data_IF_186734638430
#
_entry.id   IF_186734638430
#
_cell.length_a   1.000
_cell.length_b   1.000
_cell.length_c   1.000
_cell.angle_alpha   90.00
_cell.angle_beta   90.00
_cell.angle_gamma   90.00
#
_symmetry.space_group_name_H-M   'P 1'
#
loop_
_entity.id
_entity.type
_entity.pdbx_description
1 polymer ?
#
# COMPACT_ATOMS: atom_id res chain seq x y z
N UNK A 1 12.84 2.38 21.50
CA UNK A 1 12.29 0.58 22.14
C UNK A 1 13.47 -0.03 22.72
N UNK A 2 14.72 0.08 22.35
CA UNK A 2 15.46 -0.89 23.29
C UNK A 2 16.34 -0.47 24.64
N UNK A 3 16.01 1.35 24.29
CA UNK A 3 16.47 1.85 25.52
C UNK A 3 15.73 2.20 26.63
N UNK A 4 14.14 1.96 26.21
CA UNK A 4 13.10 1.79 26.84
C UNK A 4 12.76 0.55 27.50
N UNK A 5 12.28 0.65 28.80
CA UNK A 5 11.20 -0.51 29.56
C UNK A 5 9.84 -0.56 28.91
N UNK A 6 9.86 -1.82 28.77
CA UNK A 6 8.78 -2.12 27.69
C UNK A 6 8.73 -2.54 26.58
N UNK A 7 7.58 -2.93 26.02
CA UNK A 7 6.79 -3.39 24.71
C UNK A 7 6.82 -2.10 23.75
N UNK A 8 7.82 -1.80 22.60
CA UNK A 8 7.36 -0.81 21.56
C UNK A 8 6.64 -1.81 20.93
N UNK A 9 5.03 -1.13 20.56
CA UNK A 9 3.97 -1.83 19.96
C UNK A 9 4.01 -1.27 18.62
N UNK A 10 4.50 -1.73 17.16
CA UNK A 10 5.19 -1.38 15.87
C UNK A 10 3.35 -1.72 15.06
N UNK A 11 3.09 -0.71 14.68
CA UNK A 11 1.38 -0.89 14.20
C UNK A 11 2.12 -0.72 12.33
N UNK A 12 2.03 -2.01 11.56
CA UNK A 12 2.09 -1.75 10.22
C UNK A 12 1.57 -2.45 8.90
N UNK A 13 1.04 -1.73 7.95
CA UNK A 13 -0.16 -2.76 7.08
C UNK A 13 0.83 -3.61 6.19
N UNK A 14 1.82 -4.04 6.53
CA UNK A 14 2.56 -5.15 5.14
C UNK A 14 3.30 -6.33 6.39
N UNK A 15 2.66 -7.05 6.42
CA UNK A 15 3.18 -8.67 7.06
C UNK A 15 4.69 -8.76 6.23
N UNK A 16 4.72 -8.71 4.72
CA UNK A 16 6.26 -8.88 4.25
C UNK A 16 7.55 -8.29 4.67
N UNK A 17 7.14 -7.05 4.98
CA UNK A 17 7.60 -6.05 5.86
C UNK A 17 8.24 -6.38 7.40
N UNK A 18 6.98 -6.75 7.93
CA UNK A 18 7.21 -7.18 9.16
C UNK A 18 7.91 -8.13 9.69
N UNK A 19 7.67 -9.21 8.63
CA UNK A 19 8.57 -10.76 8.49
C UNK A 19 10.18 -10.09 8.22
N UNK A 20 10.56 -9.12 7.62
CA UNK A 20 11.79 -9.18 6.91
C UNK A 20 12.33 -8.02 8.28
N UNK A 21 12.04 -7.19 8.97
CA UNK A 21 12.53 -6.14 9.94
C UNK A 21 12.25 -7.09 11.04
N UNK A 22 11.65 -7.61 11.51
CA UNK A 22 11.56 -8.88 12.59
C UNK A 22 12.95 -9.52 12.45
N UNK A 23 13.18 -10.36 11.55
CA UNK A 23 14.28 -10.84 11.01
C UNK A 23 15.75 -10.82 11.37
N UNK A 24 16.11 -9.57 10.74
CA UNK A 24 16.89 -8.94 10.82
C UNK A 24 17.44 -8.02 12.22
N UNK A 25 15.62 -7.33 13.22
CA UNK A 25 16.17 -7.39 14.71
C UNK A 25 16.85 -8.70 15.44
N UNK A 26 16.21 -9.62 14.94
CA UNK A 26 16.14 -10.79 15.67
C UNK A 26 18.04 -11.08 15.38
N UNK A 27 18.39 -11.06 13.98
CA UNK A 27 19.89 -11.71 14.13
C UNK A 27 20.89 -10.34 14.72
N UNK A 28 20.62 -9.38 15.32
CA UNK A 28 21.25 -8.53 15.53
C UNK A 28 20.81 -8.66 17.09
N UNK A 29 19.98 -9.81 17.40
CA UNK A 29 20.14 -10.13 19.04
C UNK A 29 18.56 -9.52 19.92
N UNK A 30 18.22 -8.46 19.19
CA UNK A 30 17.11 -7.67 19.94
C UNK A 30 15.62 -9.15 19.55
N UNK A 31 14.81 -8.58 20.70
CA UNK A 31 13.84 -9.61 20.98
C UNK A 31 12.22 -9.17 20.35
N UNK A 32 12.33 -9.31 18.95
CA UNK A 32 11.21 -8.40 18.23
C UNK A 32 10.76 -9.98 17.50
N UNK A 33 9.00 -9.80 17.65
CA UNK A 33 7.95 -10.30 17.09
C UNK A 33 6.90 -10.17 15.95
N UNK A 34 6.43 -10.56 15.45
CA UNK A 34 5.15 -10.54 14.54
C UNK A 34 3.83 -11.06 15.03
N UNK A 35 2.58 -10.35 14.84
CA UNK A 35 1.58 -11.07 14.73
C UNK A 35 0.80 -10.32 13.44
N UNK A 36 0.48 -11.74 12.91
CA UNK A 36 -0.23 -11.08 11.33
C UNK A 36 -1.65 -12.29 11.08
N UNK A 37 -2.48 -11.92 9.79
CA UNK A 37 -3.30 -12.78 10.03
C UNK A 37 -3.84 -14.54 9.80
N UNK A 38 -2.46 -15.01 9.01
CA UNK A 38 -2.04 -16.41 9.16
C UNK A 38 -1.65 -17.42 9.80
N UNK A 39 -1.24 -16.85 10.98
CA UNK A 39 -0.70 -17.65 12.56
C UNK A 39 -1.29 -18.36 13.01
N UNK A 40 -1.31 -19.23 13.48
CA UNK A 40 -1.57 -20.14 14.70
C UNK A 40 -2.23 -19.29 15.80
N UNK A 41 -3.31 -19.62 16.46
CA UNK A 41 -3.81 -19.04 17.67
C UNK A 41 -3.17 -19.48 18.78
N UNK A 42 -2.15 -20.61 18.75
CA UNK A 42 -1.76 -21.01 19.85
C UNK A 42 -0.08 -20.11 19.45
N UNK A 43 0.31 -20.16 18.50
CA UNK A 43 1.15 -19.09 18.23
C UNK A 43 1.45 -17.57 18.58
N UNK A 44 0.26 -16.96 18.56
CA UNK A 44 -0.16 -16.02 18.87
C UNK A 44 -0.39 -15.50 20.19
N UNK A 45 -0.74 -16.40 20.88
CA UNK A 45 -1.04 -16.35 22.69
C UNK A 45 0.09 -16.76 22.93
N UNK A 46 1.06 -17.00 22.83
CA UNK A 46 2.41 -17.41 23.02
C UNK A 46 3.20 -16.08 23.01
N UNK A 47 3.23 -15.14 21.72
CA UNK A 47 3.94 -14.12 21.72
C UNK A 47 3.41 -12.92 22.60
N UNK A 48 1.69 -13.02 22.85
CA UNK A 48 1.22 -12.17 23.60
C UNK A 48 1.65 -12.07 25.61
N UNK A 49 1.57 -13.64 25.41
CA UNK A 49 1.57 -14.18 27.38
C UNK A 49 3.37 -13.14 27.13
N UNK A 50 4.11 -13.63 26.20
CA UNK A 50 5.52 -13.32 26.28
C UNK A 50 5.80 -11.55 26.41
N UNK A 51 5.22 -10.77 25.55
CA UNK A 51 4.89 -9.86 25.99
C UNK A 51 4.45 -9.34 27.53
N UNK A 52 3.46 -10.05 27.53
CA UNK A 52 2.90 -9.11 29.05
C UNK A 52 3.78 -9.19 30.16
N UNK A 53 4.45 -10.67 29.87
CA UNK A 53 5.70 -11.35 30.79
C UNK A 53 7.18 -10.20 31.03
N UNK A 54 7.37 -9.31 29.68
CA UNK A 54 8.37 -8.20 29.47
C UNK A 54 9.68 -9.22 28.41
N UNK A 55 9.25 -10.51 28.16
CA UNK A 55 9.72 -11.19 27.42
C UNK A 55 10.08 -10.45 25.48
N UNK A 56 9.30 -9.26 25.33
CA UNK A 56 9.60 -8.52 23.72
C UNK A 56 9.96 -7.41 24.44
N UNK A 57 10.56 -7.08 22.98
CA UNK A 57 11.56 -5.50 23.09
C UNK A 57 10.36 -4.90 21.86
N UNK A 58 10.27 -5.44 20.40
CA UNK A 58 9.62 -4.82 19.75
C UNK A 58 8.33 -5.98 19.04
N UNK A 59 7.26 -5.16 19.35
CA UNK A 59 5.99 -6.31 18.83
C UNK A 59 5.26 -5.63 17.07
N UNK A 60 5.56 -6.40 16.28
CA UNK A 60 4.98 -5.89 15.29
C UNK A 60 3.25 -6.53 14.85
N UNK A 61 2.75 -5.56 14.63
CA UNK A 61 1.21 -5.81 14.29
C UNK A 61 0.50 -5.58 13.40
N UNK A 62 -0.23 -5.85 12.53
CA UNK A 62 -0.98 -5.70 11.14
C UNK A 62 -2.08 -4.54 12.32
N UNK A 63 -2.31 -3.72 11.59
CA UNK A 63 -3.93 -2.91 11.68
C UNK A 63 -5.24 -3.56 11.98
N UNK A 64 -5.75 -4.57 11.27
CA UNK A 64 -6.51 -5.70 11.47
C UNK A 64 -6.94 -6.50 12.63
N UNK A 65 -5.53 -6.49 13.69
CA UNK A 65 -5.47 -7.33 14.26
C UNK A 65 -6.00 -6.05 15.89
N UNK A 66 -5.84 -4.99 15.96
CA UNK A 66 -6.49 -3.97 16.84
C UNK A 66 -7.85 -3.98 17.10
N UNK A 67 -8.45 -4.87 16.76
CA UNK A 67 -10.00 -5.11 16.84
C UNK A 67 -10.25 -6.49 17.89
N UNK A 68 -9.26 -7.36 17.65
CA UNK A 68 -9.44 -8.58 18.24
C UNK A 68 -9.42 -8.26 20.00
N UNK A 69 -10.35 -8.44 20.42
CA UNK A 69 -10.67 -8.80 22.05
C UNK A 69 -9.48 -9.76 22.61
N UNK A 70 -9.27 -10.74 21.83
CA UNK A 70 -7.90 -11.48 22.86
C UNK A 70 -6.59 -10.45 23.06
N UNK A 71 -6.37 -9.46 21.74
CA UNK A 71 -4.71 -8.63 21.70
C UNK A 71 -5.40 -7.37 22.73
N UNK A 72 -6.64 -7.15 22.28
CA UNK A 72 -7.19 -5.33 23.41
C UNK A 72 -6.99 -6.02 25.03
N UNK A 73 -7.59 -7.12 25.54
CA UNK A 73 -7.36 -7.92 26.55
C UNK A 73 -5.91 -7.79 27.09
N UNK A 74 -5.11 -8.61 26.31
CA UNK A 74 -3.33 -8.82 26.79
C UNK A 74 -2.86 -7.48 26.78
N UNK A 75 -3.17 -6.78 25.66
CA UNK A 75 -2.42 -4.89 25.64
C UNK A 75 -2.51 -4.37 27.42
N UNK A 76 -3.93 -4.49 27.89
CA UNK A 76 -4.30 -4.35 28.84
C UNK A 76 -3.09 -3.95 30.34
N UNK A 77 -2.58 -5.50 29.88
CA UNK A 77 -1.69 -5.71 30.97
C UNK A 77 -0.42 -5.63 30.57
N UNK A 78 0.17 -5.14 29.23
CA UNK A 78 1.72 -4.98 28.97
C UNK A 78 2.09 -3.73 29.44
N UNK A 79 3.11 -3.37 29.58
CA UNK A 79 3.68 -2.69 29.87
C UNK A 79 4.28 -1.92 28.24
N UNK A 80 3.71 -0.95 27.52
CA UNK A 80 3.81 -0.36 25.95
C UNK A 80 4.78 0.53 26.61
N UNK A 81 6.33 0.67 26.01
CA UNK A 81 6.65 2.03 26.35
C UNK A 81 6.75 2.78 25.28
N UNK A 82 6.44 2.55 23.85
CA UNK A 82 5.51 3.72 23.22
C UNK A 82 4.98 3.06 22.02
N UNK A 83 4.19 3.99 21.05
CA UNK A 83 3.46 3.12 19.96
C UNK A 83 3.90 3.98 18.47
N UNK A 84 4.32 2.90 17.60
CA UNK A 84 5.04 3.35 16.42
C UNK A 84 3.80 2.85 15.10
N UNK A 85 3.55 3.91 14.83
CA UNK A 85 2.42 3.92 13.51
C UNK A 85 2.83 4.12 12.31
N UNK A 86 3.55 2.96 11.67
CA UNK A 86 4.13 2.99 10.19
C UNK A 86 2.87 3.35 9.12
N UNK A 87 3.52 3.73 8.15
CA UNK A 87 2.93 4.04 7.14
C UNK A 87 1.63 5.16 7.59
N UNK A 88 1.42 6.13 8.05
CA UNK A 88 0.51 6.65 8.88
C UNK A 88 -0.41 7.61 8.06
N UNK A 89 -0.22 7.50 6.76
CA UNK A 89 -1.04 8.26 5.84
C UNK A 89 -1.73 7.37 5.22
N UNK A 90 -1.98 5.97 5.77
CA UNK A 90 -3.17 4.93 5.57
C UNK A 90 -4.68 5.33 6.54
N UNK A 91 -4.47 5.85 7.46
CA UNK A 91 -5.27 6.68 8.83
C UNK A 91 -6.46 7.98 7.73
N UNK A 92 -5.60 8.63 6.94
CA UNK A 92 -6.40 9.86 6.10
C UNK A 92 -7.52 9.15 5.24
N UNK A 93 -8.61 9.16 5.55
CA UNK A 93 -9.80 8.88 4.68
C UNK A 93 -10.01 9.21 3.37
N UNK A 94 -9.36 10.67 3.42
CA UNK A 94 -9.21 10.84 1.40
C UNK A 94 -7.84 10.78 1.01
N UNK A 95 -6.80 9.77 1.84
CA UNK A 95 -5.88 9.66 1.69
C UNK A 95 -5.38 8.50 0.04
N UNK A 96 -4.38 8.55 -0.77
CA UNK A 96 -4.13 7.49 -2.00
C UNK A 96 -4.43 6.35 -1.26
N UNK A 97 -4.27 5.31 0.21
CA UNK A 97 -4.25 4.35 0.81
C UNK A 97 -4.93 4.34 1.51
N UNK A 98 -6.17 4.74 1.86
CA UNK A 98 -7.45 4.86 2.99
C UNK A 98 -7.00 3.44 3.46
N UNK A 99 -7.27 3.25 4.56
CA UNK A 99 -7.10 1.71 5.26
C UNK A 99 -8.09 2.02 6.72
N UNK A 100 -9.19 1.82 5.96
CA UNK A 100 -10.09 2.01 7.87
C UNK A 100 -9.87 1.30 8.95
N UNK A 101 -9.12 0.19 8.92
CA UNK A 101 -8.62 -1.01 10.28
C UNK A 101 -7.25 0.42 10.75
N UNK A 102 -6.85 1.65 10.36
CA UNK A 102 -5.82 2.09 10.92
C UNK A 102 -6.85 3.19 11.88
N UNK A 103 -7.80 2.97 11.90
CA UNK A 103 -8.67 4.10 12.97
C UNK A 103 -8.81 3.46 14.06
N UNK A 104 -8.88 2.18 14.04
CA UNK A 104 -9.01 1.28 15.14
C UNK A 104 -7.30 1.56 16.21
N UNK A 105 -6.87 2.49 15.95
CA UNK A 105 -5.41 2.84 16.50
C UNK A 105 -5.67 4.02 17.35
N UNK A 106 -6.92 4.50 17.36
CA UNK A 106 -7.35 5.61 18.42
C UNK A 106 -7.43 4.85 19.67
N UNK A 107 -8.19 3.72 19.68
CA UNK A 107 -8.89 2.86 20.58
C UNK A 107 -7.56 1.98 21.43
N UNK A 108 -6.50 2.14 20.72
CA UNK A 108 -5.30 1.71 21.81
C UNK A 108 -5.05 2.73 22.85
N UNK A 109 -5.11 3.84 22.09
CA UNK A 109 -4.49 5.25 23.01
C UNK A 109 -5.64 5.50 24.26
N UNK A 110 -6.85 4.89 23.96
CA UNK A 110 -7.66 5.08 25.17
C UNK A 110 -7.29 3.85 26.57
N UNK A 111 -6.86 2.49 25.84
CA UNK A 111 -6.01 1.95 26.62
C UNK A 111 -4.58 1.98 27.47
N UNK A 112 -3.77 2.83 26.68
CA UNK A 112 -2.35 3.08 26.98
C UNK A 112 -2.16 4.83 26.94
N UNK A 113 -2.93 5.58 27.26
CA UNK A 113 -2.95 6.88 27.78
C UNK A 113 -1.78 7.48 27.54
N UNK A 114 -0.72 6.59 28.38
CA UNK A 114 0.46 7.60 28.71
C UNK A 114 1.59 7.18 27.37
N UNK A 115 1.16 5.91 26.73
CA UNK A 115 2.54 5.45 25.91
C UNK A 115 2.80 6.35 24.52
N UNK A 116 3.83 7.14 24.25
CA UNK A 116 3.87 8.42 23.50
C UNK A 116 3.83 7.46 22.27
N UNK A 117 2.89 8.31 21.23
CA UNK A 117 2.69 7.77 19.77
C UNK A 117 3.79 8.87 18.91
N UNK A 118 4.22 7.86 17.92
CA UNK A 118 5.46 7.68 16.85
C UNK A 118 4.86 7.78 15.36
N UNK A 119 4.26 8.82 14.57
CA UNK A 119 3.83 8.39 13.56
C UNK A 119 4.65 9.01 12.80
N UNK A 120 4.78 7.73 11.35
CA UNK A 120 5.89 7.50 10.58
C UNK A 120 5.27 7.57 8.67
N UNK A 121 5.79 8.16 7.97
CA UNK A 121 4.97 8.58 6.66
C UNK A 121 6.48 8.92 5.48
N UNK A 122 6.26 8.55 4.83
CA UNK A 122 7.40 9.31 3.72
C UNK A 122 6.19 9.74 2.76
N UNK A 123 4.99 10.13 2.65
CA UNK A 123 4.11 10.99 1.67
C UNK A 123 3.06 11.38 2.10
N UNK A 124 3.30 12.27 3.19
CA UNK A 124 2.08 13.35 3.80
C UNK A 124 2.17 14.35 3.17
N UNK A 125 1.25 15.09 3.06
CA UNK A 125 0.93 16.32 2.30
C UNK A 125 0.51 17.09 4.06
N UNK A 126 0.38 18.43 3.32
CA UNK A 126 0.34 19.23 4.94
C UNK A 126 -1.89 19.24 5.57
N UNK A 127 -2.65 18.80 5.04
CA UNK A 127 -3.60 18.38 4.94
C UNK A 127 -3.85 16.89 5.53
N UNK A 128 -2.76 15.96 5.01
CA UNK A 128 -3.08 14.80 5.46
C UNK A 128 -1.82 14.76 6.92
N UNK A 129 -0.99 15.83 7.36
CA UNK A 129 -0.14 16.19 8.60
C UNK A 129 -1.42 15.94 9.50
N UNK A 130 -1.81 16.82 9.11
CA UNK A 130 -2.96 17.44 9.95
C UNK A 130 -4.31 16.22 10.60
N UNK A 131 -4.65 15.63 9.65
CA UNK A 131 -5.51 14.82 9.64
C UNK A 131 -5.16 13.42 11.13
N UNK A 132 -3.65 13.38 10.34
CA UNK A 132 -3.20 11.97 10.94
C UNK A 132 -3.13 12.45 12.69
N UNK A 133 -2.57 14.22 12.89
CA UNK A 133 -2.99 13.99 13.76
C UNK A 133 -3.59 14.42 14.95
N UNK A 134 -5.18 14.63 14.08
CA UNK A 134 -6.46 14.34 14.78
C UNK A 134 -7.14 13.23 14.90
N UNK A 135 -6.61 12.15 14.11
CA UNK A 135 -7.20 10.94 14.21
C UNK A 135 -6.70 10.24 15.35
N UNK A 136 -4.92 10.10 15.46
CA UNK A 136 -4.12 9.43 16.47
C UNK A 136 -4.51 10.55 17.76
N UNK A 137 -5.31 11.39 17.93
CA UNK A 137 -5.51 12.20 18.85
C UNK A 137 -4.22 13.06 19.55
N UNK A 138 -3.42 13.73 18.69
CA UNK A 138 -2.08 13.94 19.31
C UNK A 138 -2.54 15.33 20.16
N UNK A 139 -2.32 15.35 21.32
CA UNK A 139 -2.29 16.59 22.48
C UNK A 139 -1.79 17.97 21.64
N UNK A 140 -0.65 18.08 21.20
CA UNK A 140 -0.06 19.09 20.35
C UNK A 140 0.88 18.46 19.23
N UNK A 141 0.45 19.94 18.17
CA UNK A 141 1.02 19.58 16.67
C UNK A 141 2.90 19.68 17.41
N UNK A 142 3.38 18.17 17.02
CA UNK A 142 4.67 17.80 17.34
C UNK A 142 5.20 17.22 15.49
N UNK A 143 5.82 17.84 14.63
CA UNK A 143 5.84 17.42 13.72
C UNK A 143 7.45 17.86 13.53
N UNK A 144 8.33 16.28 12.56
CA UNK A 144 9.48 16.39 12.64
C UNK A 144 9.37 16.48 11.30
N UNK A 145 9.96 17.42 10.17
CA UNK A 145 9.94 17.42 8.76
C UNK A 145 11.53 17.02 8.18
N UNK A 146 11.62 16.06 6.99
CA UNK A 146 12.42 16.24 6.55
C UNK A 146 12.29 16.93 4.77
N UNK A 147 13.49 17.28 4.45
CA UNK A 147 13.51 17.23 2.50
C UNK A 147 13.13 15.63 2.18
N UNK A 148 12.29 15.72 1.00
CA UNK A 148 11.67 14.65 0.49
C UNK A 148 12.88 14.69 -0.53
N UNK A 149 14.27 15.73 -1.19
CA UNK A 149 14.92 15.84 -1.96
C UNK A 149 16.18 14.55 -1.84
N UNK A 150 15.55 13.49 -2.95
CA UNK A 150 16.59 12.23 -3.08
C UNK A 150 17.53 13.40 -3.97
N UNK A 151 19.33 13.63 -3.48
CA UNK A 151 20.21 14.18 -4.13
C UNK A 151 21.22 12.84 -5.11
N UNK A 152 20.85 12.02 -4.70
CA UNK A 152 21.40 10.72 -5.82
C UNK A 152 20.25 10.62 -7.27
N UNK A 153 19.23 10.75 -6.69
CA UNK A 153 17.99 10.30 -7.66
C UNK A 153 17.94 11.67 -8.83
N UNK A 154 18.13 10.79 -10.33
CA UNK A 154 18.14 11.94 -11.28
C UNK A 154 16.38 11.88 -11.73
N UNK A 155 15.28 12.68 -11.55
CA UNK A 155 13.94 12.44 -12.17
C UNK A 155 14.13 12.69 -13.55
N UNK A 156 13.71 11.98 -14.39
CA UNK A 156 13.66 12.48 -16.08
C UNK A 156 12.43 12.15 -16.36
N UNK A 157 11.57 12.83 -17.04
CA UNK A 157 10.14 12.35 -18.37
C UNK A 157 11.21 12.87 -19.60
N UNK A 158 10.96 11.81 -19.90
CA UNK A 158 11.26 11.21 -21.40
C UNK A 158 9.60 11.13 -22.38
N UNK A 159 9.75 11.48 -23.29
CA UNK A 159 9.02 11.44 -24.65
C UNK A 159 9.73 10.26 -25.23
N UNK A 160 8.31 9.16 -25.96
CA UNK A 160 8.70 7.97 -26.29
C UNK A 160 7.62 7.19 -27.05
N UNK A 161 7.59 7.29 -28.73
CA UNK A 161 6.94 6.85 -29.09
C UNK A 161 7.16 5.21 -29.11
N UNK A 162 7.74 4.31 -28.96
CA UNK A 162 7.88 3.23 -28.21
C UNK A 162 8.71 3.21 -26.90
N UNK A 163 8.16 2.84 -25.80
CA UNK A 163 7.99 2.98 -24.53
C UNK A 163 8.98 1.36 -24.33
N UNK A 164 7.99 0.16 -24.71
CA UNK A 164 9.14 -0.63 -24.22
C UNK A 164 11.05 -0.86 -24.97
N UNK A 165 11.00 -0.42 -25.90
CA UNK A 165 12.08 -0.29 -26.81
C UNK A 165 12.90 0.62 -26.12
N UNK A 166 12.40 1.83 -25.84
CA UNK A 166 13.34 2.99 -25.63
C UNK A 166 13.66 2.77 -23.75
N UNK A 167 12.88 1.81 -22.75
CA UNK A 167 12.87 0.62 -21.60
C UNK A 167 14.33 0.02 -21.89
N UNK A 168 14.18 -0.78 -22.81
CA UNK A 168 15.18 -1.43 -23.17
C UNK A 168 16.55 -1.14 -22.88
N UNK A 169 16.53 -0.36 -23.67
CA UNK A 169 18.10 0.89 -24.48
C UNK A 169 18.31 1.23 -22.99
N UNK A 170 18.14 2.04 -22.30
CA UNK A 170 17.75 2.42 -20.90
C UNK A 170 18.59 1.80 -19.96
N UNK A 171 17.93 0.08 -20.01
CA UNK A 171 17.87 -0.69 -19.19
C UNK A 171 19.68 -1.31 -19.22
N UNK A 172 19.69 -1.51 -20.77
CA UNK A 172 21.26 -1.85 -21.52
C UNK A 172 22.47 -1.03 -20.60
N UNK A 173 21.79 0.21 -21.07
CA UNK A 173 22.93 1.08 -20.60
C UNK A 173 23.33 1.71 -19.07
N UNK A 174 22.85 0.87 -18.14
CA UNK A 174 23.15 0.62 -16.73
C UNK A 174 23.36 -0.91 -16.01
N UNK A 175 24.25 -0.34 -14.89
CA UNK A 175 24.67 -1.38 -14.48
C UNK A 175 23.78 -1.68 -13.28
N UNK A 176 23.27 -2.77 -12.81
CA UNK A 176 22.58 -3.22 -11.44
C UNK A 176 20.99 -3.46 -11.59
N UNK A 177 20.20 -3.52 -11.17
CA UNK A 177 19.18 -3.78 -10.65
C UNK A 177 17.75 -2.81 -11.04
N UNK A 178 16.79 -3.26 -11.94
CA UNK A 178 15.99 -2.41 -12.39
C UNK A 178 14.60 -2.63 -11.86
N UNK A 179 13.51 -1.77 -11.87
CA UNK A 179 12.07 -1.88 -11.64
C UNK A 179 11.61 -1.55 -12.98
N UNK A 180 10.25 -1.89 -13.57
CA UNK A 180 9.45 -1.06 -14.41
C UNK A 180 8.39 -0.76 -13.91
N UNK A 181 7.51 -0.36 -13.63
CA UNK A 181 6.28 -0.15 -13.61
C UNK A 181 5.08 -0.02 -14.28
N UNK A 182 4.46 -0.91 -14.36
CA UNK A 182 3.37 -1.13 -15.28
C UNK A 182 1.87 -0.88 -14.69
N UNK A 183 0.71 -0.48 -15.38
CA UNK A 183 -0.46 -0.56 -14.59
C UNK A 183 -0.89 -1.47 -14.72
N UNK A 184 -1.68 -2.55 -15.51
CA UNK A 184 -2.07 -4.06 -15.44
C UNK A 184 -1.05 -5.39 -15.28
N UNK A 185 -2.03 -5.81 -14.70
CA UNK A 185 -1.23 -7.19 -14.34
C UNK A 185 -0.79 -8.08 -15.71
N UNK A 186 -1.64 -8.31 -16.91
CA UNK A 186 -1.66 -8.71 -18.03
C UNK A 186 -0.19 -7.50 -18.75
N UNK A 187 0.25 -6.72 -18.60
CA UNK A 187 1.03 -5.98 -19.66
C UNK A 187 2.45 -5.96 -18.19
N UNK A 188 2.84 -6.34 -17.36
CA UNK A 188 3.30 -6.96 -16.75
C UNK A 188 4.16 -8.21 -17.00
N UNK A 189 3.76 -9.26 -17.57
CA UNK A 189 4.13 -10.63 -18.28
C UNK A 189 4.08 -9.99 -19.21
N UNK A 190 4.00 -9.22 -20.12
CA UNK A 190 3.80 -8.75 -22.02
C UNK A 190 5.24 -8.17 -21.73
N UNK A 191 5.56 -7.40 -20.50
CA UNK A 191 6.93 -6.29 -20.84
C UNK A 191 7.90 -7.21 -19.98
N UNK A 192 7.95 -8.60 -19.41
CA UNK A 192 8.59 -8.84 -18.98
C UNK A 192 8.97 -10.13 -20.28
N UNK A 193 8.39 -10.33 -20.82
CA UNK A 193 8.47 -11.44 -21.80
C UNK A 193 9.16 -10.49 -23.14
N UNK A 194 8.99 -9.33 -23.24
CA UNK A 194 9.66 -8.37 -24.51
C UNK A 194 10.93 -8.31 -23.86
N UNK A 195 11.53 -8.11 -22.40
CA UNK A 195 12.92 -7.91 -21.74
C UNK A 195 13.26 -9.07 -22.46
N UNK A 196 12.96 -10.18 -21.76
CA UNK A 196 13.45 -11.71 -22.17
C UNK A 196 13.85 -11.43 -23.72
N UNK A 197 12.84 -11.49 -24.51
CA UNK A 197 13.15 -11.67 -25.61
C UNK A 197 14.56 -10.96 -26.67
N UNK A 198 14.61 -9.68 -25.90
CA UNK A 198 15.91 -8.66 -25.92
C UNK A 198 16.70 -9.10 -25.18
N UNK A 199 17.14 -10.48 -24.48
CA UNK A 199 18.42 -10.69 -23.52
C UNK A 199 18.45 -9.83 -22.62
N UNK A 200 17.31 -9.30 -22.16
CA UNK A 200 17.07 -8.42 -20.17
C UNK A 200 16.78 -9.67 -19.70
N UNK A 201 17.50 -10.36 -18.60
CA UNK A 201 16.77 -11.08 -17.82
C UNK A 201 15.07 -10.19 -16.80
N UNK A 202 14.61 -11.06 -16.87
CA UNK A 202 13.12 -10.34 -16.45
C UNK A 202 12.21 -11.12 -15.93
N UNK A 203 11.44 -10.88 -14.46
CA UNK A 203 10.13 -11.03 -14.14
C UNK A 203 9.10 -10.61 -13.74
N UNK A 204 8.02 -10.96 -13.48
CA UNK A 204 7.09 -10.21 -13.15
C UNK A 204 6.23 -10.21 -12.05
N UNK A 205 6.05 -9.04 -11.52
CA UNK A 205 5.03 -9.14 -10.10
C UNK A 205 3.71 -8.77 -10.33
N UNK A 206 2.46 -8.76 -9.46
CA UNK A 206 1.47 -8.48 -9.15
C UNK A 206 0.73 -8.99 -8.23
N UNK A 207 -0.29 -8.60 -7.63
CA UNK A 207 -1.21 -8.62 -6.53
C UNK A 207 -2.01 -10.10 -6.69
N UNK A 208 -2.18 -10.60 -8.07
CA UNK A 208 -2.81 -11.43 -8.88
C UNK A 208 -1.88 -12.86 -8.34
N UNK A 209 -1.30 -13.03 -8.43
CA UNK A 209 -0.12 -14.09 -8.13
C UNK A 209 -0.03 -14.76 -6.92
N UNK A 210 -0.08 -16.04 -6.61
CA UNK A 210 0.20 -16.90 -5.42
C UNK A 210 1.08 -16.52 -4.88
N UNK A 211 1.36 -16.69 -3.58
CA UNK A 211 2.01 -16.01 -2.71
C UNK A 211 3.98 -16.33 -2.69
N UNK A 212 3.80 -17.96 -3.14
CA UNK A 212 4.73 -18.69 -3.03
C UNK A 212 5.25 -18.30 -4.48
N UNK A 213 5.10 -17.96 -5.41
CA UNK A 213 5.55 -17.29 -6.79
C UNK A 213 5.66 -16.06 -6.25
N UNK A 214 5.18 -15.24 -5.78
CA UNK A 214 5.60 -13.42 -5.40
C UNK A 214 6.85 -13.48 -4.82
N UNK A 215 7.07 -14.63 -3.57
CA UNK A 215 8.17 -14.52 -2.79
C UNK A 215 9.14 -14.96 -3.49
N UNK A 216 9.11 -16.25 -4.50
CA UNK A 216 10.30 -17.01 -5.33
C UNK A 216 10.64 -15.96 -6.08
N UNK A 217 9.40 -15.02 -7.15
CA UNK A 217 10.37 -13.75 -7.77
C UNK A 217 11.17 -12.76 -7.42
N UNK A 218 10.71 -12.48 -6.15
CA UNK A 218 11.13 -11.31 -5.05
C UNK A 218 12.63 -11.72 -4.76
N UNK A 219 12.91 -13.11 -4.07
CA UNK A 219 14.30 -13.48 -3.80
C UNK A 219 14.90 -13.26 -5.06
N UNK A 220 14.61 -14.23 -6.11
CA UNK A 220 15.21 -14.27 -8.16
C UNK A 220 16.35 -12.84 -8.18
N UNK A 221 15.15 -11.80 -7.82
CA UNK A 221 15.49 -10.13 -8.45
C UNK A 221 16.65 -9.59 -7.14
N UNK A 222 16.40 -9.75 -5.87
CA UNK A 222 17.09 -9.55 -4.99
C UNK A 222 18.33 -10.51 -4.55
N UNK A 223 18.62 -11.40 -4.86
CA UNK A 223 19.89 -12.03 -5.01
C UNK A 223 20.47 -11.98 -6.63
N UNK A 224 19.90 -10.85 -7.70
CA UNK A 224 20.79 -10.46 -8.71
C UNK A 224 20.45 -11.74 -9.62
N UNK A 225 19.94 -13.39 -9.14
CA UNK A 225 19.42 -13.65 -10.67
C UNK A 225 18.43 -13.65 -12.16
N UNK A 226 18.09 -12.29 -11.87
CA UNK A 226 17.08 -11.70 -12.36
C UNK A 226 17.25 -10.14 -12.03
N UNK A 227 17.95 -9.49 -12.91
CA UNK A 227 18.49 -7.76 -13.40
C UNK A 227 16.71 -7.22 -13.17
N UNK A 228 15.68 -7.27 -13.44
CA UNK A 228 14.85 -6.67 -13.92
C UNK A 228 13.69 -7.30 -12.86
N UNK A 229 12.18 -6.65 -12.55
CA UNK A 229 11.20 -6.29 -11.93
C UNK A 229 10.70 -5.69 -12.62
N UNK A 230 9.26 -6.77 -13.57
CA UNK A 230 8.52 -5.69 -14.03
C UNK A 230 7.26 -5.79 -13.08
N UNK A 231 6.20 -4.72 -12.79
CA UNK A 231 5.42 -4.86 -11.28
C UNK A 231 4.31 -3.82 -11.84
N UNK A 232 3.20 -3.97 -11.14
CA UNK A 232 2.52 -3.27 -10.27
C UNK A 232 2.75 -2.26 -9.25
N UNK A 233 1.61 -1.47 -8.99
CA UNK A 233 1.83 -0.84 -7.55
C UNK A 233 1.41 -1.81 -6.63
N UNK A 234 1.78 -2.85 -6.75
CA UNK A 234 1.21 -4.49 -5.37
C UNK A 234 2.93 -4.31 -5.45
N UNK A 235 4.35 -4.46 -6.19
CA UNK A 235 5.37 -4.64 -5.89
C UNK A 235 5.88 -3.11 -5.65
N UNK A 236 5.83 -2.93 -3.92
CA UNK A 236 6.58 -1.60 -3.74
C UNK A 236 6.98 -1.37 -1.88
N UNK A 237 5.98 -1.46 -1.03
CA UNK A 237 6.39 -1.34 0.57
C UNK A 237 7.02 -2.85 0.62
N UNK A 238 7.82 -2.36 1.25
CA UNK A 238 8.89 -3.33 2.22
C UNK A 238 9.92 -3.56 1.17
N UNK A 239 10.25 -3.08 0.58
CA UNK A 239 11.34 -4.08 -0.70
C UNK A 239 12.58 -2.72 -0.50
N UNK A 240 13.55 -3.36 -0.03
CA UNK A 240 14.43 -2.57 0.34
C UNK A 240 16.26 -3.70 -0.08
N UNK A 241 16.12 -3.30 -1.29
CA UNK A 241 16.78 -3.51 -2.49
C UNK A 241 17.99 -2.32 -2.39
N UNK A 242 19.11 -2.42 -1.95
CA UNK A 242 20.27 -1.17 -2.67
C UNK A 242 20.69 -0.35 -3.80
N UNK A 243 20.55 -1.43 -4.56
CA UNK A 243 21.75 -1.12 -5.64
C UNK A 243 20.46 -0.83 -6.68
N UNK A 244 19.10 -0.96 -6.98
CA UNK A 244 18.29 -0.62 -7.78
C UNK A 244 18.95 0.90 -8.55
N UNK A 245 19.07 0.47 -9.90
CA UNK A 245 19.84 1.78 -10.57
C UNK A 245 19.33 2.71 -11.39
N UNK A 246 17.75 2.09 -11.78
CA UNK A 246 16.81 3.17 -12.40
C UNK A 246 15.30 2.15 -11.62
N UNK A 247 14.64 3.26 -11.96
CA UNK A 247 12.95 3.05 -11.95
C UNK A 247 12.26 3.54 -12.91
N UNK A 248 11.68 2.47 -13.96
CA UNK A 248 11.34 3.03 -15.22
C UNK A 248 9.51 2.79 -14.80
N UNK A 249 8.89 4.53 -15.41
CA UNK A 249 7.22 4.16 -15.50
C UNK A 249 6.81 4.07 -17.33
N UNK A 250 6.64 3.07 -17.41
CA UNK A 250 5.56 2.87 -18.53
C UNK A 250 4.33 3.35 -18.82
N UNK A 251 3.56 3.27 -17.53
CA UNK A 251 2.21 3.59 -17.32
C UNK A 251 2.46 4.97 -16.49
N UNK A 252 1.76 5.73 -16.72
CA UNK A 252 1.81 6.90 -15.49
C UNK A 252 1.18 6.87 -14.16
N UNK A 253 1.74 6.44 -13.22
CA UNK A 253 0.93 6.67 -11.84
C UNK A 253 -0.39 7.06 -11.53
N UNK A 254 -0.98 7.02 -10.76
CA UNK A 254 -1.90 7.61 -10.21
C UNK A 254 -2.32 8.67 -9.08
N UNK A 255 -1.05 8.45 -9.13
CA UNK A 255 -0.92 10.15 -8.16
C UNK A 255 0.55 10.44 -7.73
N UNK A 256 0.98 12.14 -7.38
CA UNK A 256 2.12 12.21 -7.75
C UNK A 256 2.87 11.60 -6.46
N UNK A 257 2.51 10.94 -5.33
CA UNK A 257 2.69 10.60 -3.66
C UNK A 257 3.17 9.55 -4.47
N UNK A 258 2.58 8.37 -5.28
CA UNK A 258 2.50 7.12 -5.84
C UNK A 258 4.03 7.06 -6.42
N UNK A 259 3.70 7.98 -7.33
CA UNK A 259 5.17 8.27 -8.11
C UNK A 259 6.45 7.96 -6.99
N UNK A 260 5.91 9.13 -6.61
CA UNK A 260 7.48 9.44 -5.58
C UNK A 260 7.93 8.21 -4.73
N UNK A 261 7.12 7.89 -4.12
CA UNK A 261 7.51 6.37 -3.46
C UNK A 261 7.83 5.14 -4.47
N UNK A 262 7.32 5.23 -5.62
CA UNK A 262 7.79 4.38 -6.34
C UNK A 262 9.63 4.38 -6.71
N UNK A 263 9.77 5.47 -7.18
CA UNK A 263 10.60 6.54 -7.88
C UNK A 263 11.40 6.87 -6.77
N UNK A 264 11.35 6.62 -5.61
CA UNK A 264 12.37 6.60 -4.05
C UNK A 264 12.96 5.20 -3.19
N UNK A 265 12.96 3.98 -4.37
CA UNK A 265 13.23 2.59 -4.28
C UNK A 265 14.62 2.89 -5.15
N UNK A 266 14.74 3.73 -5.77
CA UNK A 266 15.92 3.91 -6.66
C UNK A 266 17.16 4.18 -5.61
N UNK A 267 18.86 4.19 -5.84
CA UNK A 267 19.77 4.47 -5.20
C UNK A 267 19.62 4.50 -3.48
N UNK A 268 19.08 3.59 -3.32
CA UNK A 268 19.10 3.56 -1.70
C UNK A 268 20.89 3.52 -0.75
N UNK A 269 21.39 3.06 -1.72
CA UNK A 269 22.78 2.84 -1.25
C UNK A 269 23.34 4.58 -1.35
N UNK A 270 22.49 5.27 -2.10
CA UNK A 270 23.05 6.52 -1.56
C UNK A 270 24.03 6.48 -3.18
N UNK A 271 24.29 5.34 -3.80
CA UNK A 271 25.03 5.96 -5.33
C UNK A 271 23.94 6.37 -6.07
N UNK A 272 24.34 7.18 -7.39
CA UNK A 272 23.96 7.43 -8.96
C UNK A 272 22.52 7.02 -9.04
N UNK A 273 21.60 7.30 -9.38
CA UNK A 273 20.54 6.05 -9.85
C UNK A 273 19.20 7.16 -10.84
N UNK A 274 18.58 6.68 -11.31
CA UNK A 274 17.25 7.45 -12.08
C UNK A 274 15.68 6.39 -11.84
N UNK A 275 14.83 7.75 -11.97
CA UNK A 275 13.79 7.48 -11.92
C UNK A 275 12.98 7.90 -13.19
N UNK A 276 12.73 7.32 -13.75
CA UNK A 276 12.45 7.79 -15.57
C UNK A 276 10.49 7.07 -16.03
N UNK A 277 9.84 8.69 -16.32
CA UNK A 277 8.92 8.67 -16.48
C UNK A 277 8.57 8.69 -18.04
N UNK A 278 8.16 7.57 -18.90
CA UNK A 278 8.35 7.03 -20.16
C UNK A 278 6.76 8.08 -20.87
N UNK A 279 7.03 8.87 -21.02
CA UNK A 279 5.48 9.76 -21.55
C UNK A 279 5.25 9.39 -23.17
N UNK A 280 3.58 9.41 -23.42
CA UNK A 280 3.43 9.54 -25.21
C UNK A 280 2.14 9.98 -25.12
N UNK A 281 1.52 10.82 -25.87
CA UNK A 281 0.57 11.39 -26.20
C UNK A 281 -0.71 11.24 -25.59
N UNK A 282 -0.64 9.47 -25.49
CA UNK A 282 -1.95 8.63 -24.94
C UNK A 282 -2.17 8.35 -23.89
N UNK A 283 -0.93 9.15 -23.32
CA UNK A 283 -1.16 8.48 -21.35
C UNK A 283 -1.97 10.08 -20.99
N UNK A 284 -2.26 10.66 -21.75
CA UNK A 284 -3.18 12.20 -21.21
C UNK A 284 -4.51 11.79 -21.02
N UNK A 285 -4.72 11.15 -22.17
CA UNK A 285 -6.10 10.75 -22.49
C UNK A 285 -6.45 9.47 -21.56
N UNK A 286 -5.35 8.10 -21.35
CA UNK A 286 -5.33 7.52 -20.62
C UNK A 286 -5.96 7.84 -19.40
N UNK A 287 -5.18 8.87 -18.93
CA UNK A 287 -5.42 9.41 -17.04
C UNK A 287 -6.41 10.11 -16.86
N UNK A 288 -6.83 10.71 -18.33
CA UNK A 288 -7.99 11.55 -17.75
C UNK A 288 -9.13 10.82 -17.77
N UNK A 289 -9.28 9.58 -18.55
CA UNK A 289 -10.00 8.37 -18.63
C UNK A 289 -10.25 7.70 -17.26
N UNK A 290 -9.00 7.32 -16.37
CA UNK A 290 -8.93 6.64 -15.50
C UNK A 290 -9.49 7.82 -14.00
N UNK A 291 -9.32 8.71 -14.41
CA UNK A 291 -9.64 9.70 -13.62
C UNK A 291 -11.26 9.79 -13.46
N UNK A 292 -11.82 9.80 -14.81
CA UNK A 292 -13.23 10.04 -15.09
C UNK A 292 -14.07 8.54 -14.61
N UNK A 293 -13.49 7.51 -14.73
CA UNK A 293 -13.39 6.50 -14.29
C UNK A 293 -13.74 6.56 -12.78
N UNK A 294 -12.56 7.05 -12.22
CA UNK A 294 -12.62 6.80 -10.13
C UNK A 294 -12.96 7.91 -9.89
N UNK A 295 -13.63 8.57 -10.29
CA UNK A 295 -14.14 10.50 -9.80
C UNK A 295 -15.65 10.41 -10.77
N UNK A 296 -16.56 9.50 -10.37
CA UNK A 296 -18.16 9.74 -11.36
C UNK A 296 -18.75 10.92 -11.01
N UNK A 297 -19.25 11.68 -11.76
CA UNK A 297 -19.91 12.83 -11.89
C UNK A 297 -21.33 12.23 -11.09
N UNK A 298 -21.91 13.62 -10.10
CA UNK A 298 -22.82 13.48 -9.27
C UNK A 298 -23.94 12.43 -10.39
N UNK A 299 -24.70 13.26 -11.30
CA UNK A 299 -25.64 12.76 -12.52
C UNK A 299 -25.35 10.80 -12.44
N UNK A 300 -24.25 10.56 -12.88
CA UNK A 300 -23.89 9.21 -12.81
C UNK A 300 -24.16 8.12 -11.47
N UNK A 301 -23.53 8.81 -10.40
CA UNK A 301 -23.88 8.39 -9.08
C UNK A 301 -25.52 7.86 -8.73
N UNK A 302 -26.11 9.11 -9.27
CA UNK A 302 -27.58 9.09 -9.38
C UNK A 302 -28.18 8.23 -9.91
N UNK A 303 -27.91 7.50 -11.29
CA UNK A 303 -28.42 6.99 -12.11
C UNK A 303 -27.84 5.46 -11.63
N UNK A 304 -26.63 5.18 -11.30
CA UNK A 304 -26.27 4.02 -10.50
C UNK A 304 -27.12 3.64 -9.27
N UNK A 305 -27.72 4.79 -8.49
CA UNK A 305 -28.29 4.47 -7.48
C UNK A 305 -29.54 4.33 -7.86
N UNK A 306 -30.37 4.91 -8.67
CA UNK A 306 -31.83 4.50 -9.40
C UNK A 306 -31.82 3.14 -10.26
N UNK A 307 -30.43 2.93 -10.80
CA UNK A 307 -31.11 1.56 -11.36
C UNK A 307 -30.43 0.29 -10.69
N UNK A 308 -29.79 0.92 -9.51
CA UNK A 308 -30.34 -0.42 -8.53
C UNK A 308 -31.07 -0.27 -8.24
N UNK A 309 -32.15 0.83 -7.69
CA UNK A 309 -33.90 0.34 -7.05
C UNK A 309 -34.68 -0.58 -8.24
N UNK A 310 -33.72 -0.52 -9.24
CA UNK A 310 -34.87 -1.25 -10.39
C UNK A 310 -33.94 -2.79 -10.63
N UNK A 311 -32.85 -2.84 -10.57
CA UNK A 311 -32.19 -3.65 -10.48
C UNK A 311 -32.48 -4.99 -9.33
N UNK A 312 -33.19 -4.07 -7.88
CA UNK A 312 -33.98 -4.89 -6.96
C UNK A 312 -35.25 -4.97 -6.58
N UNK A 313 -36.04 -4.38 -8.06
CA UNK A 313 -37.37 -3.97 -8.00
C UNK A 313 -38.34 -3.48 -6.62
N UNK A 314 -37.57 -2.05 -6.05
CA UNK A 314 -37.59 -1.46 -5.23
C UNK A 314 -38.54 -0.21 -5.70
N UNK A 315 -39.53 -0.52 -4.99
CA UNK A 315 -40.55 1.29 -4.70
C UNK A 315 -39.71 1.99 -4.28
N UNK A 316 -40.13 3.61 -4.45
CA UNK A 316 -39.64 4.61 -3.83
C UNK A 316 -39.80 4.02 -2.30
N UNK A 317 -39.12 4.86 -1.28
CA UNK A 317 -39.18 4.72 0.11
C UNK A 317 -39.11 3.39 0.77
N UNK A 318 -38.63 2.16 -0.14
CA UNK A 318 -38.53 0.80 0.27
C UNK A 318 -36.97 0.45 0.17
N UNK A 319 -37.01 -0.54 1.13
CA UNK A 319 -35.75 -1.50 1.34
C UNK A 319 -34.71 -0.95 2.11
N UNK A 320 -34.83 -0.08 2.92
CA UNK A 320 -34.06 0.51 4.35
C UNK A 320 -33.86 -1.02 5.38
N UNK A 321 -32.77 -0.99 5.78
CA UNK A 321 -32.54 -1.94 6.04
C UNK A 321 -32.41 -3.56 5.60
N UNK A 322 -32.38 -3.36 4.46
CA UNK A 322 -32.41 -4.79 3.53
C UNK A 322 -31.25 -4.79 2.99
N UNK A 323 -30.75 -6.70 2.54
CA UNK A 323 -29.30 -6.69 2.02
C UNK A 323 -30.24 -7.57 0.94
N UNK A 324 -29.26 -7.17 0.10
CA UNK A 324 -29.33 -8.21 -1.33
C UNK A 324 -28.00 -9.14 -1.79
N UNK A 325 -28.35 -9.83 -2.65
CA UNK A 325 -27.11 -10.43 -3.02
C UNK A 325 -27.10 -9.80 -4.07
N UNK A 326 -25.82 -9.15 -4.64
CA UNK A 326 -25.20 -8.44 -5.43
C UNK A 326 -24.48 -8.56 -6.63
N UNK A 327 -24.80 -8.98 -7.81
CA UNK A 327 -24.21 -9.20 -9.08
C UNK A 327 -23.69 -8.46 -9.89
N UNK A 328 -22.23 -7.62 -9.83
CA UNK A 328 -21.89 -6.67 -10.76
C UNK A 328 -21.79 -6.80 -11.67
N UNK A 329 -21.17 -7.84 -12.43
CA UNK A 329 -21.33 -8.10 -14.41
C UNK A 329 -22.72 -8.51 -14.44
N UNK A 330 -23.87 -8.78 -13.91
CA UNK A 330 -25.16 -8.79 -14.38
C UNK A 330 -25.78 -7.49 -14.20
N UNK A 331 -25.25 -6.74 -13.41
CA UNK A 331 -26.10 -5.14 -13.04
C UNK A 331 -25.32 -4.35 -14.20
N UNK A 332 -23.98 -4.54 -14.98
CA UNK A 332 -23.54 -3.78 -16.12
C UNK A 332 -23.95 -4.07 -17.50
N UNK A 333 -24.27 -4.90 -17.44
CA UNK A 333 -24.95 -5.94 -18.64
C UNK A 333 -26.28 -5.73 -18.94
N UNK A 334 -26.81 -5.80 -17.73
CA UNK A 334 -28.48 -4.68 -17.76
C UNK A 334 -27.95 -3.54 -18.24
N UNK A 335 -27.60 -2.90 -17.35
CA UNK A 335 -27.81 -1.57 -17.68
C UNK A 335 -26.94 -0.72 -18.76
N UNK A 336 -25.93 -1.07 -18.99
CA UNK A 336 -24.83 -0.92 -19.89
C UNK A 336 -23.67 0.03 -19.61
N UNK A 337 -23.34 -0.45 -18.30
CA UNK A 337 -22.41 0.45 -17.72
C UNK A 337 -21.35 -0.33 -17.42
N UNK A 338 -19.94 0.07 -17.39
CA UNK A 338 -18.54 -0.11 -16.92
C UNK A 338 -18.59 -0.77 -15.54
N UNK A 339 -18.07 -1.62 -15.51
CA UNK A 339 -17.79 -2.25 -13.97
C UNK A 339 -17.11 -1.40 -12.83
N UNK A 340 -15.48 -0.97 -13.23
CA UNK A 340 -15.18 0.23 -12.73
C UNK A 340 -15.64 1.75 -12.18
N UNK A 341 -16.25 2.04 -13.04
CA UNK A 341 -17.30 3.12 -12.57
C UNK A 341 -18.56 2.88 -11.89
N UNK A 342 -19.20 1.75 -11.78
CA UNK A 342 -19.72 1.41 -10.77
C UNK A 342 -19.40 0.94 -9.61
N UNK A 343 -18.46 0.17 -9.60
CA UNK A 343 -17.61 0.49 -8.10
C UNK A 343 -17.60 1.38 -7.28
N UNK A 344 -16.93 2.58 -8.34
CA UNK A 344 -16.42 3.77 -7.90
C UNK A 344 -17.84 4.60 -7.64
N UNK A 345 -18.92 4.38 -7.95
CA UNK A 345 -20.28 5.21 -7.57
C UNK A 345 -20.53 4.24 -6.26
N UNK A 346 -20.67 3.28 -6.12
CA UNK A 346 -20.99 2.49 -5.06
C UNK A 346 -20.08 2.52 -4.16
N UNK A 347 -19.25 2.79 -3.90
CA UNK A 347 -17.74 3.35 -2.76
C UNK A 347 -18.68 4.41 -2.45
N UNK A 348 -19.00 5.35 -3.24
CA UNK A 348 -19.10 7.12 -3.12
C UNK A 348 -20.36 7.15 -2.05
N UNK A 349 -21.51 6.16 -3.04
CA UNK A 349 -22.68 5.86 -2.33
C UNK A 349 -22.44 5.37 -0.58
N UNK A 350 -21.93 4.20 -0.42
CA UNK A 350 -21.62 3.53 0.69
C UNK A 350 -20.65 4.85 2.12
N UNK A 351 -19.91 5.18 1.48
CA UNK A 351 -19.35 7.11 2.03
C UNK A 351 -20.49 7.68 2.42
N UNK A 352 -21.34 8.02 1.63
CA UNK A 352 -22.17 9.05 1.89
C UNK A 352 -24.01 8.07 2.77
N UNK A 353 -23.44 7.11 3.06
CA UNK A 353 -24.04 6.69 3.48
C UNK A 353 -25.73 6.17 3.17
N UNK A 354 -26.06 6.37 1.82
CA UNK A 354 -26.85 5.75 1.06
C UNK A 354 -26.86 3.98 0.99
N UNK A 355 -26.38 3.56 0.94
CA UNK A 355 -25.92 1.95 1.01
C UNK A 355 -24.79 1.45 2.17
N UNK A 356 -24.66 0.37 2.60
CA UNK A 356 -23.84 -1.05 2.38
C UNK A 356 -23.53 -1.56 1.46
N UNK A 357 -22.15 -1.30 0.93
CA UNK A 357 -21.44 -2.21 0.11
C UNK A 357 -19.94 -3.28 0.12
#
# INVERSE_FOLDING_TARGET
AIVMEGVCLVITPLIALMKDQVDALRKKGVKAYAIYGSMKHTEILKILDNAVLGGVTLLYISPERLSSELFLSKLSHMTVSFITVDEAHCICQWGYDFRPSYLAISEIRKIKPDAPVLALTATATLPAIDDIQKQLNFKEKNVFRMSFMRKNIAYIVRTADDKLEQAAHIIRSLSGSAIVYVYSRKKTKEVAEYLNDNNISATFYHAGLDHAVRDLRQSMWQEDKVKVMVATNAFGMGIDKPDVRVVIHIDSPDSIEAYFQEAGRAGRDGNKAYAVLLFNGRDKSILQRRIADQYSDKEYIKTVYEHLAYFFQLAVGCGFERTFEFNLDKFCRNFKHYPARVESALKILEKSGYIEY
#
